data_IF_083640919877
#
_entry.id   IF_083640919877
#
_cell.length_a   1.000
_cell.length_b   1.000
_cell.length_c   1.000
_cell.angle_alpha   90.00
_cell.angle_beta   90.00
_cell.angle_gamma   90.00
#
_symmetry.space_group_name_H-M   'P 1'
#
loop_
_entity.id
_entity.type
_entity.pdbx_description
1 polymer ?
#
# COMPACT_ATOMS: atom_id res chain seq x y z
N UNK A 1 14.32 -23.79 22.86
CA UNK A 1 14.75 -22.48 22.62
C UNK A 1 16.51 -23.10 21.92
N UNK A 2 16.94 -24.28 21.69
CA UNK A 2 18.09 -24.42 20.99
C UNK A 2 17.32 -24.74 19.27
N UNK A 3 15.93 -25.15 19.05
CA UNK A 3 15.41 -25.50 17.91
C UNK A 3 15.19 -23.82 17.45
N UNK A 4 15.09 -23.06 17.89
CA UNK A 4 14.33 -21.51 17.36
C UNK A 4 15.68 -20.78 17.19
N UNK A 5 17.07 -20.70 17.50
CA UNK A 5 18.08 -20.64 17.26
C UNK A 5 18.74 -21.07 16.39
N UNK A 6 18.34 -22.53 16.20
CA UNK A 6 18.92 -22.92 14.65
C UNK A 6 18.31 -22.95 13.53
N UNK A 7 16.76 -22.41 13.56
CA UNK A 7 15.94 -22.07 12.20
C UNK A 7 16.88 -20.97 12.03
N UNK A 8 16.46 -19.28 12.92
CA UNK A 8 16.91 -18.01 12.30
C UNK A 8 18.80 -18.45 12.00
N UNK A 9 19.55 -18.96 12.43
CA UNK A 9 20.85 -18.94 11.51
C UNK A 9 20.97 -19.37 10.00
N UNK A 10 20.33 -20.95 9.88
CA UNK A 10 19.75 -21.06 9.02
C UNK A 10 19.00 -20.26 7.52
N UNK A 11 18.17 -19.51 8.23
CA UNK A 11 17.49 -18.63 7.28
C UNK A 11 18.56 -17.06 6.69
N UNK A 12 19.02 -16.59 7.75
CA UNK A 12 20.62 -15.99 7.56
C UNK A 12 21.51 -16.55 6.56
N UNK A 13 22.06 -17.60 7.00
CA UNK A 13 22.68 -17.77 5.61
C UNK A 13 22.00 -18.27 4.05
N UNK A 14 20.72 -18.68 4.28
CA UNK A 14 19.63 -18.72 3.14
C UNK A 14 19.98 -17.10 2.41
N UNK A 15 19.65 -16.86 2.99
CA UNK A 15 19.56 -15.11 2.79
C UNK A 15 20.94 -14.61 2.11
N UNK A 16 21.70 -14.83 3.09
CA UNK A 16 22.98 -14.29 2.64
C UNK A 16 23.30 -14.94 1.23
N UNK A 17 22.87 -16.49 0.91
CA UNK A 17 23.53 -16.90 -0.40
C UNK A 17 22.46 -16.22 -1.51
N UNK A 18 21.42 -16.15 -1.62
CA UNK A 18 20.31 -15.33 -2.32
C UNK A 18 20.92 -13.87 -2.63
N UNK A 19 21.55 -13.16 -1.49
CA UNK A 19 22.78 -12.20 -1.96
C UNK A 19 23.50 -11.78 -2.43
N UNK A 20 24.11 -13.22 -2.58
CA UNK A 20 24.79 -13.81 -3.88
C UNK A 20 24.61 -14.27 -5.07
N UNK A 21 22.94 -13.98 -5.59
CA UNK A 21 22.58 -14.51 -6.57
C UNK A 21 22.25 -15.83 -6.70
N UNK A 22 22.24 -16.43 -5.50
CA UNK A 22 22.26 -18.37 -5.57
C UNK A 22 20.49 -18.25 -5.45
N UNK A 23 20.11 -18.86 -7.29
CA UNK A 23 18.52 -18.98 -7.00
C UNK A 23 18.08 -20.09 -6.64
N UNK A 24 18.88 -21.28 -5.83
CA UNK A 24 18.82 -22.44 -5.61
C UNK A 24 18.36 -22.22 -4.09
N UNK A 25 18.72 -21.13 -3.21
CA UNK A 25 18.69 -20.69 -2.46
C UNK A 25 17.53 -19.71 -1.94
N UNK A 26 17.11 -19.17 -3.68
CA UNK A 26 15.81 -18.29 -3.17
C UNK A 26 14.77 -19.14 -3.64
N UNK A 27 14.67 -20.36 -4.06
CA UNK A 27 13.75 -21.25 -4.37
C UNK A 27 13.33 -22.21 -3.42
N UNK A 28 14.12 -22.32 -2.45
CA UNK A 28 14.22 -23.11 -0.86
C UNK A 28 13.55 -21.78 -0.18
N UNK A 29 13.57 -20.66 -0.21
CA UNK A 29 13.30 -19.20 0.54
C UNK A 29 12.06 -19.46 -0.15
N UNK A 30 11.57 -19.46 -0.92
CA UNK A 30 10.22 -19.47 -1.64
C UNK A 30 9.44 -20.59 -1.11
N UNK A 31 9.73 -21.29 -1.26
CA UNK A 31 8.91 -22.57 -1.20
C UNK A 31 8.68 -22.91 0.12
N UNK A 32 9.67 -22.30 1.25
CA UNK A 32 9.48 -22.16 3.11
C UNK A 32 8.52 -21.19 3.25
N UNK A 33 8.48 -19.42 2.93
CA UNK A 33 8.20 -18.44 3.07
C UNK A 33 6.96 -18.12 2.50
N UNK A 34 6.43 -18.36 1.40
CA UNK A 34 5.41 -17.63 0.65
C UNK A 34 4.44 -18.29 1.26
N UNK A 35 4.17 -19.95 1.24
CA UNK A 35 2.49 -20.37 1.76
C UNK A 35 2.13 -19.63 3.36
N UNK A 36 3.19 -19.52 4.27
CA UNK A 36 3.13 -18.48 5.27
C UNK A 36 2.77 -16.94 5.42
N UNK A 37 3.51 -16.91 4.31
CA UNK A 37 3.36 -15.18 3.68
C UNK A 37 2.11 -14.82 3.41
N UNK A 38 1.68 -15.82 2.60
CA UNK A 38 0.22 -15.83 1.93
C UNK A 38 -0.96 -16.24 3.22
N UNK A 39 -0.77 -16.96 4.15
CA UNK A 39 -1.43 -17.03 5.29
C UNK A 39 -1.51 -16.08 6.11
N UNK A 40 -0.56 -15.64 6.42
CA UNK A 40 -0.72 -13.70 7.18
C UNK A 40 -1.47 -12.89 6.35
N UNK A 41 -0.93 -12.62 4.95
CA UNK A 41 -1.81 -11.77 4.35
C UNK A 41 -3.15 -12.02 4.42
N UNK A 42 -3.99 -13.10 4.05
CA UNK A 42 -5.35 -13.48 4.56
C UNK A 42 -5.82 -12.88 5.62
N UNK A 43 -4.87 -12.48 6.57
CA UNK A 43 -5.65 -11.79 7.61
C UNK A 43 -6.24 -10.34 7.37
N UNK A 44 -5.81 -9.93 6.23
CA UNK A 44 -5.70 -8.28 6.04
C UNK A 44 -6.39 -8.27 4.68
N UNK A 45 -6.26 -8.80 3.54
CA UNK A 45 -7.10 -9.15 2.23
C UNK A 45 -7.61 -10.25 1.71
N UNK A 46 -8.65 -10.44 0.68
CA UNK A 46 -8.85 -11.94 -0.05
C UNK A 46 -7.54 -12.71 -0.51
N UNK A 47 -7.70 -14.18 -0.92
CA UNK A 47 -6.94 -15.32 -1.27
C UNK A 47 -6.25 -14.67 -2.22
N UNK A 48 -6.92 -14.31 -3.42
CA UNK A 48 -6.20 -14.03 -4.62
C UNK A 48 -5.65 -12.75 -4.54
N UNK A 49 -5.88 -11.68 -3.69
CA UNK A 49 -4.95 -10.69 -3.32
C UNK A 49 -3.49 -11.08 -2.08
N UNK A 50 -4.10 -11.83 -1.77
CA UNK A 50 -2.71 -12.37 -0.73
C UNK A 50 -1.55 -13.33 -1.71
N UNK A 51 -1.81 -13.77 -2.57
CA UNK A 51 -0.95 -14.31 -3.49
C UNK A 51 -0.01 -13.30 -4.60
N UNK A 52 -1.48 -12.21 -4.94
CA UNK A 52 -0.30 -11.34 -5.58
C UNK A 52 0.65 -10.48 -4.94
N UNK A 53 0.04 -9.95 -3.96
CA UNK A 53 0.98 -9.32 -2.63
C UNK A 53 2.39 -10.13 -2.48
N UNK A 54 2.52 -11.07 -2.01
CA UNK A 54 3.09 -11.77 -1.45
C UNK A 54 3.90 -12.11 -2.78
N UNK A 55 3.74 -12.37 -3.83
CA UNK A 55 4.48 -12.56 -5.29
C UNK A 55 4.99 -11.40 -5.66
N UNK A 56 4.75 -10.17 -5.27
CA UNK A 56 5.14 -8.87 -5.58
C UNK A 56 6.62 -8.47 -4.60
N UNK A 57 6.39 -9.16 -3.54
CA UNK A 57 6.88 -8.86 -2.33
C UNK A 57 8.29 -9.77 -2.34
N UNK A 58 8.14 -11.21 -3.23
CA UNK A 58 9.28 -12.55 -3.54
C UNK A 58 9.88 -11.79 -4.67
N UNK A 59 8.85 -11.20 -5.81
CA UNK A 59 9.98 -10.70 -6.98
C UNK A 59 10.88 -9.89 -6.73
N UNK A 60 10.42 -8.57 -5.98
CA UNK A 60 10.98 -7.65 -5.53
C UNK A 60 12.46 -8.22 -4.54
N UNK A 61 12.50 -8.74 -3.82
CA UNK A 61 13.43 -9.27 -2.88
C UNK A 61 14.43 -9.98 -3.69
N UNK A 62 14.49 -10.96 -4.84
CA UNK A 62 14.95 -11.18 -5.80
C UNK A 62 16.04 -10.28 -6.71
N UNK A 63 15.19 -9.11 -6.89
CA UNK A 63 15.52 -7.92 -7.89
C UNK A 63 16.75 -7.54 -7.30
N UNK A 64 16.14 -6.73 -5.72
CA UNK A 64 16.57 -6.06 -5.32
C UNK A 64 17.79 -6.66 -3.99
N UNK A 65 18.12 -7.65 -4.11
CA UNK A 65 18.70 -8.60 -3.45
C UNK A 65 20.12 -7.97 -2.45
N UNK A 66 20.62 -7.55 -3.78
CA UNK A 66 22.12 -6.82 -3.70
C UNK A 66 22.31 -5.68 -2.83
N UNK A 67 20.88 -4.82 -2.59
CA UNK A 67 20.56 -3.68 -1.71
C UNK A 67 20.07 -3.93 -0.52
N UNK A 68 19.80 -5.09 0.11
CA UNK A 68 18.71 -5.39 1.31
C UNK A 68 19.97 -5.50 1.93
N UNK A 69 20.23 -4.21 2.88
CA UNK A 69 21.17 -4.18 4.48
C UNK A 69 19.96 -4.82 5.61
N UNK A 70 20.48 -6.01 6.03
CA UNK A 70 19.61 -6.77 6.83
C UNK A 70 20.66 -7.10 7.94
N UNK A 71 20.80 -6.44 9.25
CA UNK A 71 21.43 -7.07 10.30
C UNK A 71 21.39 -8.20 11.62
N UNK A 72 19.72 -8.29 11.14
CA UNK A 72 19.46 -9.30 11.86
C UNK A 72 18.56 -10.38 11.03
N UNK A 73 17.31 -10.52 10.49
CA UNK A 73 16.51 -11.48 9.77
C UNK A 73 15.94 -10.74 9.07
N UNK A 74 15.84 -11.55 7.69
CA UNK A 74 14.78 -10.69 6.52
C UNK A 74 13.57 -11.03 6.81
N UNK A 75 13.03 -12.25 7.55
CA UNK A 75 12.04 -12.90 8.01
C UNK A 75 11.57 -11.46 8.64
N UNK A 76 11.44 -11.01 9.98
CA UNK A 76 10.02 -10.09 10.20
C UNK A 76 10.39 -8.48 9.04
N UNK A 77 11.02 -8.56 8.63
CA UNK A 77 10.92 -7.34 7.48
C UNK A 77 10.33 -7.21 6.31
N UNK A 78 9.96 -9.35 6.12
CA UNK A 78 9.03 -9.82 4.76
C UNK A 78 7.78 -9.63 5.37
N UNK A 79 7.49 -9.91 6.79
CA UNK A 79 6.03 -9.93 7.23
C UNK A 79 5.42 -8.19 7.28
N UNK A 80 6.67 -7.48 8.05
CA UNK A 80 6.76 -6.09 7.95
C UNK A 80 6.07 -5.68 6.28
N UNK A 81 6.32 -6.03 5.20
CA UNK A 81 6.56 -5.43 3.71
C UNK A 81 4.81 -6.05 3.35
N UNK A 82 4.25 -7.69 3.45
CA UNK A 82 3.09 -7.98 3.25
C UNK A 82 1.90 -7.45 4.15
N UNK A 83 2.30 -6.74 5.83
CA UNK A 83 1.10 -5.72 6.35
C UNK A 83 1.22 -4.76 5.42
N UNK A 84 1.89 -4.14 5.80
CA UNK A 84 1.58 -2.82 4.81
C UNK A 84 1.13 -2.74 3.49
N UNK A 85 1.71 -3.74 2.75
CA UNK A 85 0.68 -3.72 1.03
C UNK A 85 -0.57 -4.20 1.17
N UNK A 86 -0.76 -5.19 1.95
CA UNK A 86 -2.39 -5.24 2.50
C UNK A 86 -3.15 -4.28 3.04
N UNK A 87 -2.15 -3.38 3.73
CA UNK A 87 -2.82 -2.61 4.28
C UNK A 87 -3.33 -1.18 3.14
N UNK A 88 -2.33 -1.57 2.60
CA UNK A 88 -2.41 -0.54 1.19
C UNK A 88 -3.45 -0.48 0.34
N UNK A 89 -3.35 -2.08 -0.06
CA UNK A 89 -4.44 -2.45 -0.87
C UNK A 89 -6.07 -2.46 -0.15
N UNK A 90 -5.99 -2.97 1.04
CA UNK A 90 -7.43 -2.47 1.68
C UNK A 90 -7.80 -1.11 1.73
N UNK A 91 -7.01 0.01 2.05
CA UNK A 91 -7.26 1.52 2.01
C UNK A 91 -7.42 1.54 0.30
N UNK A 92 -6.75 1.19 -0.56
CA UNK A 92 -7.67 1.62 -1.78
C UNK A 92 -8.66 1.14 -2.12
N UNK A 93 -9.03 -0.25 -1.55
CA UNK A 93 -10.33 -0.78 -1.87
C UNK A 93 -11.22 0.04 -1.14
N UNK A 94 -11.31 0.72 -0.07
CA UNK A 94 -11.90 1.28 0.68
C UNK A 94 -12.25 2.57 0.01
N UNK A 95 -11.36 3.20 -0.39
CA UNK A 95 -11.18 4.27 -1.29
C UNK A 95 -12.09 4.43 -2.23
N UNK A 96 -11.94 3.13 -3.10
CA UNK A 96 -13.12 3.30 -4.17
C UNK A 96 -13.79 2.54 -3.47
N UNK A 97 -14.29 2.58 -2.58
CA UNK A 97 -15.86 2.17 -2.48
C UNK A 97 -16.38 3.28 -2.12
N UNK A 98 -15.64 3.91 -1.20
CA UNK A 98 -15.64 5.69 -0.75
C UNK A 98 -16.51 6.29 -1.88
N UNK A 99 -15.37 6.37 -2.63
CA UNK A 99 -15.88 7.28 -4.02
C UNK A 99 -17.01 6.77 -4.69
N UNK A 100 -17.42 5.72 -5.04
CA UNK A 100 -18.70 5.10 -5.49
C UNK A 100 -19.72 4.97 -4.68
N UNK A 101 -19.46 5.26 -3.33
CA UNK A 101 -20.98 5.41 -2.55
C UNK A 101 -21.13 7.06 -3.15
N UNK A 102 -19.90 7.97 -2.97
CA UNK A 102 -20.27 9.04 -3.01
C UNK A 102 -21.15 9.37 -4.75
N UNK A 103 -19.92 8.52 -5.33
CA UNK A 103 -20.89 9.09 -6.79
C UNK A 103 -22.31 8.15 -6.92
N UNK A 104 -22.65 7.46 -6.63
CA UNK A 104 -23.87 6.77 -6.53
C UNK A 104 -24.82 7.87 -5.34
N UNK A 105 -24.89 7.98 -4.24
CA UNK A 105 -25.78 9.20 -3.60
C UNK A 105 -25.74 10.60 -4.46
N UNK A 106 -24.84 10.84 -5.20
CA UNK A 106 -25.03 12.10 -6.29
C UNK A 106 -25.66 11.87 -7.35
N UNK A 107 -25.70 10.75 -8.50
CA UNK A 107 -26.52 10.76 -9.16
C UNK A 107 -27.85 10.05 -8.90
N UNK A 108 -28.71 11.03 -8.44
CA UNK A 108 -30.18 10.76 -8.33
C UNK A 108 -30.98 10.51 -9.73
N UNK A 109 -29.96 9.61 -10.48
CA UNK A 109 -30.99 9.06 -11.91
C UNK A 109 -31.15 7.51 -12.53
N UNK A 110 -32.12 7.29 -11.54
CA UNK A 110 -32.66 5.40 -11.78
C UNK A 110 -32.70 6.24 -13.36
N UNK A 111 -31.54 5.53 -14.54
CA UNK A 111 -32.12 4.97 -15.19
C UNK A 111 -30.95 5.48 -16.75
N UNK A 112 -30.50 3.82 -17.17
CA UNK A 112 -29.23 3.67 -17.86
C UNK A 112 -27.87 3.78 -17.92
N UNK A 113 -27.24 2.11 -17.82
CA UNK A 113 -26.04 2.41 -17.47
C UNK A 113 -24.71 2.59 -18.76
N UNK A 114 -24.33 3.64 -19.52
CA UNK A 114 -23.25 3.81 -20.15
C UNK A 114 -22.31 4.06 -18.58
N UNK A 115 -22.35 4.13 -17.47
CA UNK A 115 -21.65 4.79 -16.38
C UNK A 115 -20.56 4.28 -15.56
N UNK A 116 -20.58 2.70 -16.35
CA UNK A 116 -19.30 2.03 -15.07
C UNK A 116 -18.24 2.58 -15.52
N UNK A 117 -17.92 2.44 -17.10
CA UNK A 117 -16.65 3.00 -17.58
C UNK A 117 -15.96 4.00 -17.34
N UNK A 118 -17.17 5.53 -17.27
CA UNK A 118 -16.61 6.56 -16.75
C UNK A 118 -16.52 6.40 -15.21
N UNK A 119 -16.87 6.07 -14.61
CA UNK A 119 -16.50 5.11 -13.04
C UNK A 119 -15.26 4.83 -12.88
N UNK A 120 -15.14 4.13 -13.78
CA UNK A 120 -13.50 3.27 -13.49
C UNK A 120 -12.56 3.80 -14.22
N UNK A 121 -12.96 4.69 -14.92
CA UNK A 121 -12.05 5.60 -15.54
C UNK A 121 -11.33 7.06 -14.40
N UNK A 122 -12.21 7.17 -13.97
CA UNK A 122 -12.17 8.33 -12.94
C UNK A 122 -11.97 7.66 -11.69
N UNK A 123 -11.82 6.34 -11.33
CA UNK A 123 -11.37 5.89 -10.40
C UNK A 123 -9.81 5.63 -10.57
N UNK A 124 -9.56 5.18 -12.07
CA UNK A 124 -8.06 5.15 -12.27
C UNK A 124 -7.26 6.80 -12.32
N UNK A 125 -8.29 7.36 -12.35
CA UNK A 125 -7.97 8.91 -12.84
C UNK A 125 -7.43 9.69 -11.39
N UNK A 126 -8.32 9.50 -10.37
CA UNK A 126 -8.05 9.44 -9.30
C UNK A 126 -7.07 8.65 -8.37
N UNK A 127 -6.67 7.62 -8.50
CA UNK A 127 -6.01 6.60 -7.83
C UNK A 127 -4.45 7.45 -8.82
N UNK A 128 -4.30 7.14 -9.97
CA UNK A 128 -3.10 8.07 -10.59
C UNK A 128 -2.44 9.47 -10.23
N UNK A 129 -3.75 10.68 -9.64
CA UNK A 129 -3.43 11.87 -9.82
C UNK A 129 -3.02 11.79 -7.69
N UNK A 130 -3.12 10.96 -7.07
CA UNK A 130 -2.65 10.51 -5.96
C UNK A 130 -1.48 10.06 -5.86
N UNK A 131 -1.09 8.93 -6.79
CA UNK A 131 0.33 8.32 -7.19
C UNK A 131 0.92 9.30 -7.23
N UNK A 132 1.11 10.34 -8.76
CA UNK A 132 1.76 11.57 -8.95
C UNK A 132 2.08 12.33 -7.92
N UNK A 133 1.80 12.49 -6.83
CA UNK A 133 1.59 13.31 -5.46
C UNK A 133 3.09 12.94 -5.11
N UNK A 134 4.03 14.76 -4.97
CA UNK A 134 5.11 14.34 -4.15
C UNK A 134 4.93 13.61 -2.69
N UNK A 135 5.70 12.40 -2.36
CA UNK A 135 5.65 11.67 -1.71
C UNK A 135 5.18 12.64 -0.37
N UNK A 136 5.82 13.57 -0.03
CA UNK A 136 5.53 14.16 1.21
C UNK A 136 4.25 14.37 1.83
N UNK A 137 3.91 14.83 0.34
CA UNK A 137 2.24 15.54 0.29
C UNK A 137 1.50 14.35 0.60
N UNK A 138 2.07 12.94 -0.57
CA UNK A 138 1.08 11.59 -0.84
C UNK A 138 1.20 11.38 1.08
N UNK A 139 1.93 10.86 1.47
CA UNK A 139 2.16 10.37 2.87
C UNK A 139 1.15 10.95 4.19
N UNK A 140 1.59 12.67 4.27
CA UNK A 140 0.20 12.80 4.86
C UNK A 140 -1.20 13.05 4.24
N UNK A 141 -1.54 13.27 3.51
CA UNK A 141 -2.81 12.86 2.82
C UNK A 141 -3.48 11.41 3.64
N UNK A 142 -2.05 10.34 2.31
CA UNK A 142 -3.22 9.09 2.31
C UNK A 142 -3.01 8.61 4.30
N UNK A 143 -2.00 8.78 4.97
CA UNK A 143 -2.63 8.53 6.89
C UNK A 143 -3.56 9.51 6.85
N UNK A 144 -4.00 11.05 6.60
CA UNK A 144 -5.29 11.36 7.11
C UNK A 144 -6.52 11.34 6.62
N UNK A 145 -6.67 10.89 5.11
CA UNK A 145 -7.43 10.12 4.51
C UNK A 145 -8.02 9.06 4.68
N UNK A 146 -7.05 8.27 4.84
CA UNK A 146 -7.12 6.61 4.57
C UNK A 146 -6.74 5.51 5.99
N UNK A 147 -6.04 6.43 6.36
CA UNK A 147 -5.76 5.60 8.16
C UNK A 147 -6.62 6.09 8.89
N UNK A 148 -7.34 7.12 8.94
CA UNK A 148 -7.83 8.08 10.03
C UNK A 148 -7.61 8.73 10.65
N UNK A 149 -6.21 9.10 10.80
CA UNK A 149 -4.69 9.36 11.19
C UNK A 149 -5.34 11.25 11.85
N UNK A 150 -5.14 11.44 12.83
CA UNK A 150 -5.27 12.95 13.19
C UNK A 150 -3.63 13.72 13.25
N UNK A 151 -4.07 14.67 12.40
CA UNK A 151 -2.96 15.71 12.73
C UNK A 151 -1.65 15.38 13.48
N UNK A 152 -1.96 15.58 14.86
CA UNK A 152 -1.12 14.93 16.07
C UNK A 152 -0.29 13.70 15.65
N UNK A 153 -1.15 12.59 15.46
CA UNK A 153 -0.81 11.30 15.28
C UNK A 153 0.21 11.18 13.93
N UNK A 154 -0.11 12.04 13.12
CA UNK A 154 0.83 12.05 11.63
C UNK A 154 2.05 12.65 12.01
N UNK A 155 1.67 13.53 12.86
CA UNK A 155 2.65 14.77 13.40
C UNK A 155 3.82 13.77 13.73
N UNK A 156 3.59 13.26 14.85
CA UNK A 156 4.30 12.18 15.88
C UNK A 156 5.14 11.37 14.78
N UNK A 157 4.14 10.56 14.12
CA UNK A 157 4.79 9.60 13.14
C UNK A 157 5.22 9.81 12.32
N UNK A 158 5.87 10.95 11.33
CA UNK A 158 6.69 11.49 10.22
C UNK A 158 7.69 12.67 11.13
N UNK A 159 7.80 12.77 12.52
CA UNK A 159 8.67 13.63 13.12
C UNK A 159 8.57 14.84 12.61
N UNK A 160 7.09 15.87 12.44
CA UNK A 160 7.21 16.91 11.93
C UNK A 160 6.44 17.59 12.80
N UNK A 161 5.92 18.86 12.74
CA UNK A 161 4.82 19.78 13.49
C UNK A 161 3.84 19.29 12.96
N UNK A 162 2.49 19.37 13.10
CA UNK A 162 1.14 19.10 12.79
C UNK A 162 0.76 20.07 11.78
N UNK A 163 1.43 21.33 11.75
CA UNK A 163 1.18 22.64 10.85
C UNK A 163 1.92 22.03 9.88
N UNK A 164 3.42 20.99 9.65
CA UNK A 164 3.52 21.01 8.54
C UNK A 164 2.70 19.61 7.80
N UNK A 165 1.96 18.97 8.96
CA UNK A 165 1.19 18.07 7.99
C UNK A 165 -0.17 19.03 7.69
N UNK A 166 -0.80 19.72 8.03
CA UNK A 166 -1.74 20.75 7.59
C UNK A 166 -1.28 20.66 6.04
N UNK A 167 -0.04 21.59 5.95
CA UNK A 167 0.64 22.56 5.27
C UNK A 167 0.68 21.46 3.87
N UNK A 168 1.12 19.85 4.31
CA UNK A 168 1.48 18.96 3.36
C UNK A 168 0.07 18.58 2.91
N UNK A 169 -0.87 18.14 3.38
CA UNK A 169 -2.37 17.97 2.91
C UNK A 169 -3.57 18.74 2.09
N UNK A 170 -2.87 20.56 2.91
CA UNK A 170 -3.64 21.48 1.90
C UNK A 170 -2.81 21.31 0.47
N UNK A 171 -1.65 21.24 -0.07
CA UNK A 171 -0.68 20.95 -1.17
C UNK A 171 -1.48 20.19 -1.83
N UNK A 172 -1.24 18.46 -1.12
CA UNK A 172 -1.82 17.91 -1.56
C UNK A 172 -3.44 17.73 -2.34
N UNK A 173 -4.43 18.29 -1.57
CA UNK A 173 -5.64 18.94 -2.41
C UNK A 173 -5.36 20.13 -3.06
N UNK A 174 -4.56 20.70 -3.13
CA UNK A 174 -4.60 21.51 -4.29
C UNK A 174 -4.23 21.40 -5.83
N UNK A 175 -3.26 20.27 -5.67
CA UNK A 175 -2.69 19.39 -6.83
C UNK A 175 -4.06 18.33 -7.10
N UNK A 176 -4.62 18.24 -6.19
CA UNK A 176 -5.61 16.99 -7.19
C UNK A 176 -6.99 17.68 -7.56
N UNK A 177 -7.39 18.83 -6.85
CA UNK A 177 -8.11 19.70 -7.58
C UNK A 177 -7.85 20.41 -9.02
N UNK A 178 -6.66 20.73 -9.25
CA UNK A 178 -6.13 21.01 -10.55
C UNK A 178 -6.46 19.50 -11.49
N UNK A 179 -5.98 18.31 -11.23
CA UNK A 179 -5.92 17.33 -11.60
C UNK A 179 -7.12 16.54 -12.09
N UNK A 180 -7.97 17.26 -11.32
CA UNK A 180 -9.30 16.59 -11.67
C UNK A 180 -10.50 17.37 -11.24
N UNK A 181 -9.95 18.67 -12.13
CA UNK A 181 -11.07 19.88 -11.82
C UNK A 181 -12.25 19.76 -12.62
N UNK A 182 -12.03 18.67 -13.81
CA UNK A 182 -12.84 18.45 -14.68
C UNK A 182 -14.06 17.05 -14.03
N UNK A 183 -14.03 17.06 -12.88
CA UNK A 183 -14.84 16.24 -12.06
C UNK A 183 -15.20 16.59 -11.08
N UNK A 184 -14.60 17.77 -10.88
CA UNK A 184 -14.91 18.70 -9.56
C UNK A 184 -16.06 18.39 -8.93
N UNK A 185 -17.45 18.25 -9.55
CA UNK A 185 -18.70 17.98 -9.05
C UNK A 185 -18.98 16.79 -8.42
N UNK A 186 -18.42 15.78 -8.66
CA UNK A 186 -18.06 14.03 -8.04
C UNK A 186 -17.02 14.57 -7.01
N UNK A 187 -16.12 15.53 -6.78
CA UNK A 187 -15.45 15.38 -5.95
C UNK A 187 -15.42 16.17 -4.59
N UNK A 188 -16.64 16.81 -4.52
CA UNK A 188 -16.80 17.77 -3.27
C UNK A 188 -16.81 16.68 -2.14
N UNK A 189 -17.92 15.72 -2.17
CA UNK A 189 -17.87 14.85 -1.26
C UNK A 189 -16.88 13.89 -0.91
N UNK A 190 -15.30 13.86 -1.34
CA UNK A 190 -14.10 13.24 -1.23
C UNK A 190 -13.37 14.61 -0.83
N UNK A 191 -13.37 15.83 -0.46
CA UNK A 191 -12.81 16.99 -0.34
C UNK A 191 -13.19 17.58 0.82
N UNK A 192 -14.60 17.24 1.36
CA UNK A 192 -15.18 17.83 2.32
C UNK A 192 -15.16 16.97 3.37
#
# INVERSE_FOLDING_TARGET
MKKLKSTLNEDIQLFTSIQKGNKKAFDLFFLKYYPRLCSYACQYVNFDNSEEIVQEIMIWLWENRNMIKIESSPIPYLFRAVRNNCLRQKNRDELKNKILTILYNHTNTPYDNPNFYIEEELIRKIEKSIQDLPENYRQAFEMNRFQDMTYKEIASHLNISSKTVDYRIQQALKILRIKLKDYMPLLIGLLT
#
